data_IF_444376563478
#
_entry.id   IF_444376563478
#
_cell.length_a   1.000
_cell.length_b   1.000
_cell.length_c   1.000
_cell.angle_alpha   90.00
_cell.angle_beta   90.00
_cell.angle_gamma   90.00
#
_symmetry.space_group_name_H-M   'P 1'
#
loop_
_entity.id
_entity.type
_entity.pdbx_description
1 polymer ?
#
# COMPACT_ATOMS: atom_id res chain seq x y z
N UNK A 1 10.28 -8.09 -21.53
CA UNK A 1 8.94 -7.05 -21.11
C UNK A 1 9.37 -6.05 -20.62
N UNK A 2 8.74 -4.97 -21.13
CA UNK A 2 8.57 -3.46 -20.84
C UNK A 2 8.85 -3.38 -19.68
N UNK A 3 10.27 -2.53 -19.28
CA UNK A 3 10.02 -2.10 -17.75
C UNK A 3 8.81 -1.20 -16.99
N UNK A 4 8.82 -0.53 -17.94
CA UNK A 4 7.42 0.19 -17.37
C UNK A 4 6.29 -0.66 -16.90
N UNK A 5 5.74 -1.91 -18.05
CA UNK A 5 4.80 -2.65 -17.44
C UNK A 5 5.25 -3.71 -16.42
N UNK A 6 6.30 -4.05 -15.76
CA UNK A 6 6.77 -4.57 -14.28
C UNK A 6 6.47 -3.32 -13.72
N UNK A 7 6.79 -1.98 -13.74
CA UNK A 7 6.44 -1.11 -12.73
C UNK A 7 5.17 -1.05 -12.86
N UNK A 8 4.50 -0.76 -13.52
CA UNK A 8 2.72 -0.60 -13.38
C UNK A 8 2.10 -2.40 -12.75
N UNK A 9 2.72 -2.97 -13.14
CA UNK A 9 2.55 -4.59 -12.17
C UNK A 9 2.71 -4.77 -10.63
N UNK A 10 3.91 -3.51 -10.43
CA UNK A 10 4.46 -3.76 -9.02
C UNK A 10 3.59 -2.65 -7.97
N UNK A 11 3.46 -1.41 -8.75
CA UNK A 11 2.13 -0.22 -8.74
C UNK A 11 1.18 -0.99 -8.17
N UNK A 12 0.60 -1.86 -9.13
CA UNK A 12 -0.81 -2.85 -8.66
C UNK A 12 -0.85 -3.59 -7.76
N UNK A 13 -0.34 -4.82 -7.90
CA UNK A 13 0.95 -5.38 -6.57
C UNK A 13 0.81 -5.03 -5.33
N UNK A 14 1.54 -4.34 -5.17
CA UNK A 14 1.73 -3.15 -3.53
C UNK A 14 0.13 -2.55 -3.19
N UNK A 15 -0.55 -2.24 -4.09
CA UNK A 15 -2.25 -1.93 -3.74
C UNK A 15 -2.62 -3.33 -3.08
N UNK A 16 -2.98 -4.10 -3.96
CA UNK A 16 -3.03 -5.39 -4.14
C UNK A 16 -3.01 -5.70 -2.27
N UNK A 17 -1.52 -5.54 -2.09
CA UNK A 17 -0.93 -5.74 -0.77
C UNK A 17 -1.85 -5.13 0.86
N UNK A 18 -1.56 -3.69 0.34
CA UNK A 18 -2.13 -2.63 0.68
C UNK A 18 -3.33 -3.28 1.58
N UNK A 19 -4.80 -3.32 0.39
CA UNK A 19 -6.07 -3.69 0.53
C UNK A 19 -6.51 -5.25 1.45
N UNK A 20 -5.27 -6.21 0.36
CA UNK A 20 -5.30 -7.59 1.45
C UNK A 20 -5.28 -7.35 3.34
N UNK A 21 -4.54 -6.14 3.41
CA UNK A 21 -4.36 -6.24 4.95
C UNK A 21 -5.76 -5.28 5.66
N UNK A 22 -6.08 -3.96 4.84
CA UNK A 22 -7.29 -3.13 5.37
C UNK A 22 -8.45 -3.63 4.71
N UNK A 23 -8.95 -4.12 3.63
CA UNK A 23 -9.79 -3.77 2.66
C UNK A 23 -10.94 -4.85 3.38
N UNK A 24 -12.18 -4.55 3.37
CA UNK A 24 -12.86 -5.80 4.06
C UNK A 24 -13.69 -6.26 3.58
N UNK A 25 -13.48 -6.03 1.68
CA UNK A 25 -13.96 -7.03 1.06
C UNK A 25 -13.15 -7.94 0.31
N UNK A 26 -11.79 -7.67 0.56
CA UNK A 26 -10.74 -8.60 0.30
C UNK A 26 -9.86 -9.53 1.62
N UNK A 27 -9.96 -9.02 2.34
CA UNK A 27 -9.30 -9.46 4.08
C UNK A 27 -10.41 -10.47 3.93
N UNK A 28 -11.45 -10.96 3.47
CA UNK A 28 -12.39 -12.22 4.04
C UNK A 28 -11.43 -13.59 2.86
N UNK A 29 -10.69 -12.87 1.98
CA UNK A 29 -10.69 -14.38 0.90
C UNK A 29 -8.71 -14.32 1.19
N UNK A 30 -8.44 -13.46 2.56
CA UNK A 30 -6.94 -13.98 2.79
C UNK A 30 -6.50 -15.35 3.32
N UNK A 31 -5.61 -15.36 2.81
CA UNK A 31 -4.92 -16.87 3.94
C UNK A 31 -3.50 -16.61 3.91
N UNK A 32 -3.05 -17.21 4.68
CA UNK A 32 -0.76 -16.86 4.55
C UNK A 32 -0.56 -17.41 3.35
N UNK A 33 -0.68 -18.19 2.96
CA UNK A 33 -0.03 -18.88 1.20
C UNK A 33 -0.50 -17.63 0.13
N UNK A 34 -1.81 -16.95 0.26
CA UNK A 34 -1.89 -16.27 -0.41
C UNK A 34 -1.08 -14.63 -0.76
N UNK A 35 -1.23 -14.15 0.75
CA UNK A 35 -0.36 -13.06 1.02
C UNK A 35 1.16 -13.38 0.91
N UNK A 36 1.58 -14.56 1.16
CA UNK A 36 2.87 -14.27 1.27
C UNK A 36 3.27 -15.08 -0.85
N UNK A 37 2.60 -15.14 -1.41
CA UNK A 37 2.80 -15.24 -2.87
C UNK A 37 2.58 -13.74 -3.84
N UNK A 38 1.29 -12.94 -3.10
CA UNK A 38 1.68 -11.18 -3.33
C UNK A 38 2.75 -11.01 -2.68
N UNK A 39 3.19 -10.99 -1.91
CA UNK A 39 4.71 -10.41 -1.27
C UNK A 39 5.48 -10.53 -2.10
N UNK A 40 5.93 -12.11 -2.58
CA UNK A 40 7.08 -12.58 -3.79
C UNK A 40 6.85 -11.60 -4.98
N UNK A 41 5.28 -11.37 -5.15
CA UNK A 41 5.15 -10.96 -6.68
C UNK A 41 5.32 -9.11 -6.65
N UNK A 42 5.30 -8.50 -5.63
CA UNK A 42 5.74 -7.22 -4.81
C UNK A 42 7.24 -7.27 -5.27
N UNK A 43 7.60 -8.33 -4.41
CA UNK A 43 9.17 -8.39 -4.55
C UNK A 43 9.73 -8.34 -6.25
N UNK A 44 9.16 -9.41 -6.54
CA UNK A 44 9.40 -9.72 -8.26
C UNK A 44 9.45 -8.44 -9.01
N UNK A 45 8.53 -8.48 -9.39
CA UNK A 45 7.73 -7.00 -10.01
C UNK A 45 8.72 -5.83 -9.70
N UNK A 46 9.18 -5.06 -8.70
CA UNK A 46 9.93 -4.02 -8.23
C UNK A 46 11.08 -4.59 -8.70
N UNK A 47 12.25 -5.76 -8.53
CA UNK A 47 13.20 -6.02 -8.89
C UNK A 47 13.38 -5.96 -10.62
N UNK A 48 12.54 -6.55 -11.09
CA UNK A 48 12.50 -6.25 -12.74
C UNK A 48 12.34 -5.19 -13.09
N UNK A 49 11.43 -3.91 -12.54
CA UNK A 49 11.54 -2.86 -13.08
C UNK A 49 12.79 -1.92 -12.82
N UNK A 50 13.49 -2.25 -11.69
CA UNK A 50 14.53 -1.42 -10.81
C UNK A 50 15.72 -2.02 -11.78
N UNK A 51 16.01 -2.85 -12.07
CA UNK A 51 17.31 -3.61 -12.89
C UNK A 51 17.50 -2.33 -13.98
N UNK A 52 16.31 -1.72 -14.88
CA UNK A 52 16.41 -0.72 -15.94
C UNK A 52 16.31 0.67 -15.49
N UNK A 53 16.40 0.60 -14.54
CA UNK A 53 16.16 1.92 -13.94
C UNK A 53 16.70 2.21 -12.53
N UNK A 54 17.85 2.95 -12.24
CA UNK A 54 18.00 3.14 -10.96
C UNK A 54 17.05 4.00 -9.95
N UNK A 55 16.52 5.16 -10.67
CA UNK A 55 15.85 6.31 -10.16
C UNK A 55 14.49 5.54 -9.14
N UNK A 56 13.76 4.38 -10.17
CA UNK A 56 13.19 4.01 -9.89
C UNK A 56 12.87 3.27 -8.08
N UNK A 57 14.15 2.43 -8.03
CA UNK A 57 14.32 1.60 -6.34
C UNK A 57 14.58 2.98 -5.41
N UNK A 58 15.52 4.20 -5.92
CA UNK A 58 15.49 5.13 -4.70
C UNK A 58 14.08 5.79 -4.27
N UNK A 59 13.35 6.16 -5.75
CA UNK A 59 12.23 6.92 -5.24
C UNK A 59 11.35 6.09 -4.13
N UNK A 60 11.43 4.62 -4.62
CA UNK A 60 10.57 3.96 -3.80
C UNK A 60 11.16 3.89 -2.21
N UNK A 61 12.40 3.90 -2.19
CA UNK A 61 13.37 3.66 -0.70
C UNK A 61 12.32 5.05 -0.39
N UNK A 62 12.70 6.07 -0.89
CA UNK A 62 13.14 7.80 0.19
C UNK A 62 11.36 7.69 0.47
N UNK A 63 10.74 7.29 -0.85
CA UNK A 63 8.52 7.75 -0.75
C UNK A 63 8.36 6.70 0.63
N UNK A 64 8.98 5.06 0.95
CA UNK A 64 8.16 4.68 1.91
C UNK A 64 9.46 5.22 3.79
N UNK A 65 10.32 6.01 3.16
CA UNK A 65 11.25 6.09 4.47
C UNK A 65 10.35 7.47 4.72
N UNK A 66 9.97 8.13 3.76
CA UNK A 66 8.99 9.38 4.28
C UNK A 66 7.58 9.28 4.53
N UNK A 67 7.22 8.05 4.32
CA UNK A 67 5.77 7.92 4.63
C UNK A 67 5.98 7.13 5.87
N UNK A 68 6.89 6.48 6.52
CA UNK A 68 7.02 6.23 7.42
C UNK A 68 7.66 7.12 8.44
N UNK A 69 8.49 7.99 8.35
CA UNK A 69 8.98 8.97 9.41
C UNK A 69 7.42 10.18 9.64
N UNK A 70 6.72 10.01 8.53
CA UNK A 70 5.68 11.23 8.54
C UNK A 70 4.11 10.89 8.58
N UNK A 71 4.04 9.42 8.72
CA UNK A 71 2.72 8.36 9.50
C UNK A 71 3.33 7.79 10.87
N UNK A 72 2.43 8.06 11.71
CA UNK A 72 2.76 7.84 13.25
C UNK A 72 3.51 5.82 13.10
N UNK A 73 4.25 5.91 14.19
CA UNK A 73 5.32 4.75 14.23
C UNK A 73 4.79 3.24 13.79
N UNK A 74 3.64 2.84 13.38
CA UNK A 74 2.94 1.88 13.32
C UNK A 74 3.56 1.51 11.46
N UNK A 75 3.91 2.22 11.26
CA UNK A 75 4.07 1.86 9.26
C UNK A 75 4.86 0.87 9.13
N UNK A 76 6.02 0.71 10.04
CA UNK A 76 7.41 -0.16 9.56
C UNK A 76 6.41 -1.52 10.93
N UNK A 77 5.11 -1.66 11.64
CA UNK A 77 4.96 -2.80 12.04
C UNK A 77 5.08 -4.10 11.25
N UNK A 78 5.38 -4.21 10.41
CA UNK A 78 5.81 -5.70 9.90
C UNK A 78 6.90 -5.72 9.24
N UNK A 79 7.60 -7.15 9.31
CA UNK A 79 9.11 -7.67 8.89
C UNK A 79 8.92 -7.26 7.18
N UNK A 80 7.96 -7.16 6.45
CA UNK A 80 7.81 -7.10 5.08
C UNK A 80 8.01 -5.14 4.38
N UNK A 81 7.50 -4.39 5.27
CA UNK A 81 7.83 -3.19 5.10
C UNK A 81 9.57 -3.05 5.00
N UNK A 82 10.30 -3.43 6.59
CA UNK A 82 11.75 -3.12 6.77
C UNK A 82 12.36 -4.35 5.63
N UNK A 83 11.95 -5.42 5.29
CA UNK A 83 12.27 -6.10 3.90
C UNK A 83 12.58 -5.45 2.68
N UNK A 84 10.95 -5.06 2.17
CA UNK A 84 11.18 -4.17 1.38
C UNK A 84 11.84 -3.01 1.37
N UNK A 85 11.89 -2.30 2.50
CA UNK A 85 12.69 -0.83 2.20
C UNK A 85 14.29 -1.00 1.80
N UNK A 86 14.86 -2.54 2.63
CA UNK A 86 16.12 -3.21 2.81
C UNK A 86 16.27 -3.33 1.11
N UNK A 87 15.61 -3.94 0.27
CA UNK A 87 15.76 -4.51 -0.75
C UNK A 87 15.88 -3.06 -1.98
N UNK A 88 14.50 -2.40 -1.81
CA UNK A 88 14.60 -0.87 -2.11
C UNK A 88 15.90 -0.44 -2.57
N UNK A 89 16.86 0.01 -1.36
CA UNK A 89 18.08 0.46 -0.99
C UNK A 89 19.12 -0.58 -1.91
N UNK A 90 18.84 -2.15 -1.36
CA UNK A 90 20.16 -2.83 -2.68
C UNK A 90 20.20 -2.71 -3.63
N UNK A 91 18.93 -2.49 -4.13
CA UNK A 91 18.67 -2.37 -6.06
C UNK A 91 18.94 -1.25 -6.20
N UNK A 92 18.82 -0.29 -5.04
CA UNK A 92 19.23 1.28 -6.00
C UNK A 92 21.06 1.45 -5.75
N UNK A 93 21.55 0.79 -4.83
CA UNK A 93 22.83 0.53 -4.80
C UNK A 93 23.62 -0.73 -6.19
N UNK A 94 22.69 -1.47 -6.06
CA UNK A 94 23.14 -2.23 -7.17
C UNK A 94 23.44 -1.72 -8.79
N UNK A 95 22.00 -0.96 -9.16
CA UNK A 95 21.73 -0.44 -10.18
C UNK A 95 22.21 1.10 -10.51
N UNK A 96 22.73 1.09 -9.12
CA UNK A 96 23.39 2.74 -9.59
C UNK A 96 24.54 2.98 -10.34
N UNK A 97 24.59 4.62 -11.48
CA UNK A 97 25.07 5.18 -12.80
C UNK A 97 24.52 6.57 -12.45
N UNK A 98 26.13 6.99 -12.26
CA UNK A 98 26.15 8.19 -12.04
C UNK A 98 25.44 9.03 -13.48
N UNK A 99 25.96 8.86 -14.20
CA UNK A 99 24.82 9.13 -15.48
C UNK A 99 23.54 9.08 -15.86
N UNK A 100 23.09 8.20 -14.97
CA UNK A 100 21.16 8.29 -15.02
C UNK A 100 20.92 9.35 -13.83
N UNK A 101 21.72 9.70 -12.86
CA UNK A 101 21.23 10.48 -11.65
C UNK A 101 20.81 11.78 -12.07
N UNK A 102 19.19 11.83 -12.05
CA UNK A 102 18.94 12.98 -12.64
C UNK A 102 18.62 13.93 -11.55
N UNK A 103 19.08 15.37 -11.98
CA UNK A 103 18.01 16.49 -11.08
C UNK A 103 16.69 16.57 -10.62
N UNK A 104 16.25 15.86 -11.35
CA UNK A 104 14.95 15.77 -11.61
C UNK A 104 14.37 14.67 -10.32
N UNK A 105 15.39 13.71 -9.44
CA UNK A 105 15.14 12.75 -8.75
C UNK A 105 14.07 13.19 -7.62
N UNK A 106 15.49 14.80 -7.09
CA UNK A 106 14.47 15.61 -6.18
C UNK A 106 13.15 15.89 -6.21
N UNK A 107 12.83 16.47 -7.63
CA UNK A 107 11.78 16.94 -8.04
C UNK A 107 10.63 16.13 -8.15
N UNK A 108 10.84 15.04 -8.34
CA UNK A 108 9.86 13.69 -8.43
C UNK A 108 9.84 13.79 -6.88
N UNK A 109 10.46 13.47 -6.29
CA UNK A 109 10.47 13.13 -4.48
C UNK A 109 9.38 14.08 -4.07
N UNK A 110 9.73 15.20 -4.17
CA UNK A 110 9.33 16.31 -3.72
C UNK A 110 7.27 16.27 -4.28
N UNK A 111 7.34 16.22 -5.19
CA UNK A 111 5.97 16.18 -5.74
C UNK A 111 5.30 14.53 -5.77
N UNK A 112 6.00 13.29 -5.47
CA UNK A 112 5.22 12.58 -4.61
C UNK A 112 4.54 12.74 -3.42
N UNK A 113 5.67 13.01 -2.79
CA UNK A 113 5.30 13.60 -1.21
C UNK A 113 4.64 14.48 -1.10
N UNK A 114 4.43 15.60 -1.84
CA UNK A 114 3.34 16.84 -2.05
C UNK A 114 1.88 15.87 -2.31
N UNK A 115 1.90 14.85 -3.49
CA UNK A 115 0.42 13.90 -3.39
C UNK A 115 0.15 13.65 -2.39
N UNK A 116 1.22 12.61 -1.93
CA UNK A 116 0.91 11.57 -1.13
C UNK A 116 0.39 11.98 0.40
N UNK A 117 1.01 13.68 0.61
CA UNK A 117 0.50 14.47 1.85
C UNK A 117 -1.36 14.89 1.09
N UNK A 118 -0.95 15.45 0.35
CA UNK A 118 -2.50 15.95 -0.65
C UNK A 118 -3.17 15.03 -0.06
N UNK A 119 -3.22 13.88 -1.03
CA UNK A 119 -3.81 12.36 -0.28
C UNK A 119 -4.46 11.96 1.21
N UNK A 120 -3.61 12.32 1.98
CA UNK A 120 -3.42 11.96 3.48
C UNK A 120 -4.60 13.15 3.62
N UNK A 121 -3.95 13.94 3.52
CA UNK A 121 -4.46 15.14 4.91
C UNK A 121 -6.15 15.61 4.25
N UNK A 122 -5.90 15.80 2.65
CA UNK A 122 -7.53 16.42 2.19
C UNK A 122 -8.32 15.35 2.01
N UNK A 123 -8.08 13.78 2.07
CA UNK A 123 -8.91 12.71 2.25
C UNK A 123 -8.65 11.42 3.27
N UNK A 124 -8.54 11.95 4.20
CA UNK A 124 -8.71 11.14 5.62
C UNK A 124 -9.04 9.84 5.69
N UNK A 125 -10.72 9.46 5.24
CA UNK A 125 -11.59 8.41 4.93
C UNK A 125 -10.77 8.05 3.64
N UNK A 126 -10.16 6.72 3.85
CA UNK A 126 -9.41 5.35 2.73
C UNK A 126 -10.75 5.15 2.10
N UNK A 127 -12.05 4.89 2.52
CA UNK A 127 -13.18 4.24 1.69
C UNK A 127 -14.04 5.79 1.52
N UNK A 128 -13.97 6.51 1.02
CA UNK A 128 -14.45 7.81 1.10
C UNK A 128 -14.78 8.11 -0.91
N UNK A 129 -15.87 8.69 -1.34
CA UNK A 129 -16.32 8.79 -2.77
C UNK A 129 -15.10 9.61 -3.61
N UNK A 130 -14.82 11.02 -2.78
CA UNK A 130 -13.71 11.81 -2.64
C UNK A 130 -12.64 11.49 -2.83
N UNK A 131 -12.08 10.02 -2.17
CA UNK A 131 -10.96 9.59 -2.29
C UNK A 131 -10.27 8.80 -3.65
N UNK A 132 -12.12 7.99 -3.86
CA UNK A 132 -11.98 7.20 -5.24
C UNK A 132 -12.03 8.37 -6.20
N UNK A 133 -12.78 9.58 -6.25
CA UNK A 133 -12.77 10.46 -7.37
C UNK A 133 -11.04 11.17 -7.64
N UNK A 134 -10.36 11.14 -6.45
CA UNK A 134 -9.17 11.61 -6.48
C UNK A 134 -8.23 10.59 -6.87
N UNK A 135 -7.93 9.95 -6.84
CA UNK A 135 -7.56 8.51 -7.27
C UNK A 135 -8.06 8.42 -8.67
N UNK A 136 -8.62 8.35 -9.18
CA UNK A 136 -9.47 8.35 -10.67
C UNK A 136 -8.76 9.36 -11.29
N UNK A 137 -9.19 10.69 -10.95
CA UNK A 137 -8.37 12.03 -11.68
C UNK A 137 -7.02 11.71 -11.59
N UNK A 138 -6.18 11.20 -10.57
CA UNK A 138 -4.79 11.66 -10.68
C UNK A 138 -4.47 10.51 -11.66
N UNK A 139 -5.32 9.26 -11.78
CA UNK A 139 -4.27 8.52 -12.38
C UNK A 139 -4.78 8.65 -14.01
N UNK A 140 -5.72 9.54 -14.47
CA UNK A 140 -5.81 9.99 -15.89
C UNK A 140 -4.45 11.17 -15.81
N UNK A 141 -4.40 12.36 -14.93
CA UNK A 141 -2.87 12.93 -15.05
C UNK A 141 -2.04 12.67 -15.69
N UNK A 142 -1.76 10.94 -14.89
CA UNK A 142 -0.46 10.42 -14.97
C UNK A 142 -0.26 9.17 -16.20
N UNK A 143 -1.83 8.65 -17.05
CA UNK A 143 -1.91 8.82 -18.11
C UNK A 143 -1.66 9.41 -19.47
N UNK A 144 -2.09 10.88 -19.13
CA UNK A 144 -1.77 11.61 -19.75
C UNK A 144 0.04 12.33 -19.74
N UNK A 145 0.15 12.35 -18.92
CA UNK A 145 1.81 12.77 -18.43
C UNK A 145 2.27 11.58 -19.16
N UNK A 146 1.90 10.40 -19.52
CA UNK A 146 2.82 9.18 -19.84
C UNK A 146 2.96 9.40 -21.64
N UNK A 147 2.48 10.30 -21.99
CA UNK A 147 2.43 10.83 -23.39
C UNK A 147 3.28 11.53 -23.57
N UNK A 148 3.45 12.34 -23.06
CA UNK A 148 5.05 13.22 -23.29
C UNK A 148 6.19 12.97 -23.07
N UNK A 149 7.38 12.76 -24.16
CA UNK A 149 8.02 12.43 -24.58
C UNK A 149 9.11 12.96 -23.43
N UNK A 150 9.23 14.29 -22.76
CA UNK A 150 9.71 14.96 -22.11
C UNK A 150 9.74 13.88 -20.20
N UNK A 151 8.59 13.45 -20.23
CA UNK A 151 8.46 12.54 -19.18
C UNK A 151 9.54 10.88 -19.52
N UNK A 152 10.08 10.72 -20.87
CA UNK A 152 10.51 9.37 -20.83
C UNK A 152 11.68 8.91 -19.58
N UNK A 153 12.24 9.36 -19.20
CA UNK A 153 12.85 9.25 -18.35
C UNK A 153 12.36 8.77 -16.61
N UNK A 154 11.28 9.13 -16.53
CA UNK A 154 10.20 8.70 -15.58
C UNK A 154 9.28 7.90 -15.55
N UNK A 155 9.17 7.24 -17.00
CA UNK A 155 7.89 6.32 -16.95
C UNK A 155 7.64 5.29 -16.13
N UNK A 156 9.13 4.66 -15.42
CA UNK A 156 8.62 3.79 -14.74
C UNK A 156 7.74 4.18 -13.55
N UNK A 157 8.06 5.17 -13.24
CA UNK A 157 7.08 6.09 -12.12
C UNK A 157 5.82 6.13 -12.03
N UNK A 158 5.87 6.52 -13.70
CA UNK A 158 4.45 7.13 -14.12
C UNK A 158 3.45 6.15 -13.85
N UNK A 159 4.17 5.19 -14.70
CA UNK A 159 3.90 3.46 -14.83
C UNK A 159 3.24 3.09 -13.84
N UNK A 160 3.99 3.01 -12.77
CA UNK A 160 3.99 2.39 -11.60
C UNK A 160 2.63 2.86 -10.40
N UNK A 161 2.53 4.77 -10.41
CA UNK A 161 1.42 5.44 -10.10
C UNK A 161 0.12 5.18 -10.76
N UNK A 162 0.10 4.82 -12.44
CA UNK A 162 -0.84 4.54 -13.10
C UNK A 162 -1.28 3.48 -12.47
N UNK A 163 -0.49 1.92 -12.58
CA UNK A 163 -1.00 0.79 -11.72
C UNK A 163 -1.49 1.09 -10.48
N UNK A 164 -0.96 1.78 -9.64
CA UNK A 164 -1.36 2.17 -8.03
C UNK A 164 -2.41 2.52 -7.96
N UNK A 165 -2.71 3.36 -8.51
CA UNK A 165 -4.04 4.63 -7.99
C UNK A 165 -4.92 3.71 -9.36
N UNK A 166 -4.98 3.35 -10.59
CA UNK A 166 -6.13 2.54 -11.23
C UNK A 166 -6.90 1.45 -9.93
N UNK A 167 -6.05 0.20 -9.58
CA UNK A 167 -6.57 -0.55 -8.93
C UNK A 167 -6.63 -0.07 -7.61
N UNK A 168 -6.33 0.89 -6.76
CA UNK A 168 -6.62 1.67 -5.83
C UNK A 168 -8.24 2.32 -5.85
N UNK A 169 -8.46 3.17 -7.24
CA UNK A 169 -9.46 3.31 -7.02
C UNK A 169 -10.88 2.26 -7.65
N UNK A 170 -10.76 0.64 -8.35
CA UNK A 170 -11.15 0.11 -8.61
C UNK A 170 -11.44 -0.68 -7.02
N UNK A 171 -10.43 -1.00 -6.07
CA UNK A 171 -11.09 -2.00 -5.25
C UNK A 171 -11.81 -0.83 -4.12
N UNK A 172 -11.18 0.26 -3.92
CA UNK A 172 -11.66 1.38 -3.07
C UNK A 172 -13.50 1.32 -3.77
N UNK A 173 -14.03 1.60 -5.18
CA UNK A 173 -15.35 1.51 -5.61
C UNK A 173 -15.98 0.39 -5.32
N UNK A 174 -15.03 -0.94 -5.47
CA UNK A 174 -15.72 -2.20 -4.76
C UNK A 174 -16.08 -2.24 -3.56
N UNK A 175 -15.01 -2.13 -2.70
CA UNK A 175 -15.58 -1.83 -1.13
C UNK A 175 -16.38 -0.91 -0.58
N UNK A 176 -16.52 0.41 -1.17
CA UNK A 176 -18.01 1.38 -1.03
C UNK A 176 -19.42 1.02 -1.90
N UNK A 177 -19.23 0.57 -2.87
CA UNK A 177 -20.66 -0.49 -3.28
C UNK A 177 -20.92 -1.29 -2.35
N UNK A 178 -20.20 -2.72 -1.69
CA UNK A 178 -20.30 -3.11 -0.74
C UNK A 178 -21.19 -2.59 0.42
N UNK A 179 -20.20 -1.98 0.81
CA UNK A 179 -21.23 -1.27 2.07
C UNK A 179 -22.44 -0.61 1.80
N UNK A 180 -22.44 0.07 0.39
CA UNK A 180 -23.59 1.14 0.35
C UNK A 180 -24.63 -0.23 0.23
N UNK A 181 -24.66 -1.24 -0.11
CA UNK A 181 -25.25 -2.42 -0.78
C UNK A 181 -25.80 -3.09 0.61
N UNK A 182 -24.81 -3.32 1.56
CA UNK A 182 -24.89 -4.03 2.86
C UNK A 182 -25.68 -3.34 3.70
N UNK A 183 -25.72 -1.65 3.57
CA UNK A 183 -26.28 -0.82 4.50
C UNK A 183 -27.53 -0.82 4.25
N UNK A 184 -28.45 -0.96 3.05
CA UNK A 184 -29.39 -1.36 2.34
C UNK A 184 -30.50 -2.32 2.66
N UNK A 185 -29.94 -3.54 3.29
CA UNK A 185 -30.41 -5.37 3.65
C UNK A 185 -30.11 -4.95 4.72
N UNK A 186 -31.94 -5.23 5.85
CA UNK A 186 -31.55 -5.17 7.01
C UNK A 186 -31.85 -6.68 7.98
N UNK A 187 -31.06 -7.47 7.10
CA UNK A 187 -30.78 -8.82 7.18
C UNK A 187 -29.71 -9.76 6.59
N UNK A 188 -28.37 -9.14 7.43
CA UNK A 188 -27.47 -10.37 7.04
C UNK A 188 -26.16 -9.82 7.85
N UNK A 189 -25.82 -9.91 8.96
CA UNK A 189 -24.75 -9.72 9.59
C UNK A 189 -24.96 -9.59 11.43
N UNK A 190 -25.28 -10.68 11.79
CA UNK A 190 -25.35 -11.35 12.90
C UNK A 190 -24.38 -12.82 12.84
N UNK A 191 -22.97 -13.34 12.65
CA UNK A 191 -22.22 -14.27 13.03
C UNK A 191 -20.86 -13.85 12.62
N UNK A 192 -20.30 -12.61 13.39
CA UNK A 192 -18.96 -12.95 13.55
C UNK A 192 -18.44 -14.15 14.31
N UNK A 193 -17.84 -15.47 13.93
CA UNK A 193 -17.75 -15.83 14.75
C UNK A 193 -16.39 -15.84 16.07
N UNK A 194 -16.82 -15.94 16.58
CA UNK A 194 -16.35 -15.92 18.40
C UNK A 194 -14.91 -15.68 18.68
N UNK A 195 -14.28 -14.43 19.67
CA UNK A 195 -13.65 -13.75 20.07
C UNK A 195 -13.83 -15.12 20.92
N UNK A 196 -12.13 -16.13 21.56
CA UNK A 196 -12.18 -16.72 22.05
C UNK A 196 -12.53 -15.94 23.71
N UNK A 197 -13.26 -16.41 24.62
CA UNK A 197 -13.49 -16.43 26.08
C UNK A 197 -12.38 -16.22 26.92
N UNK A 198 -11.50 -15.38 27.57
CA UNK A 198 -10.42 -15.74 28.27
C UNK A 198 -11.19 -17.07 29.27
N UNK A 199 -10.22 -17.82 30.32
CA UNK A 199 -11.28 -18.04 30.91
C UNK A 199 -10.95 -17.64 32.41
N UNK A 200 -12.34 -17.68 32.98
CA UNK A 200 -12.55 -16.63 34.11
C UNK A 200 -11.53 -17.69 35.06
N UNK A 201 -10.40 -16.67 35.95
CA UNK A 201 -10.20 -17.47 37.12
C UNK A 201 -10.78 -17.58 38.20
N UNK A 202 -11.11 -18.36 38.91
CA UNK A 202 -11.84 -18.76 40.27
C UNK A 202 -11.28 -18.01 41.34
N UNK A 203 -11.42 -16.76 41.62
CA UNK A 203 -12.04 -16.10 43.31
C UNK A 203 -12.19 -17.21 44.66
N UNK A 204 -10.76 -17.29 44.88
CA UNK A 204 -10.74 -18.25 46.24
C UNK A 204 -11.92 -17.72 47.30
N UNK A 205 -12.60 -18.50 47.82
CA UNK A 205 -13.19 -18.50 49.18
C UNK A 205 -12.49 -18.34 50.10
N UNK A 206 -12.09 -17.35 51.04
CA UNK A 206 -11.70 -17.20 52.46
C UNK A 206 -12.42 -17.18 53.30
N UNK A 207 -12.43 -18.81 53.47
CA UNK A 207 -12.41 -18.90 54.82
C UNK A 207 -11.65 -18.00 55.87
N UNK A 208 -12.26 -17.47 57.34
CA UNK A 208 -11.61 -16.69 58.02
C UNK A 208 -11.88 -17.17 59.33
N UNK A 209 -11.20 -18.40 59.66
CA UNK A 209 -11.07 -18.76 60.98
C UNK A 209 -10.57 -17.67 62.05
N UNK A 210 -11.60 -17.36 62.94
CA UNK A 210 -10.77 -16.29 63.90
C UNK A 210 -11.39 -16.57 65.64
N UNK A 211 -10.35 -17.67 66.22
CA UNK A 211 -10.44 -17.94 67.70
C UNK A 211 -10.30 -16.76 68.34
N UNK A 212 -11.34 -17.30 69.44
CA UNK A 212 -11.64 -16.88 70.81
C UNK A 212 -11.82 -17.67 72.05
#
# INVERSE_FOLDING_TARGET
MNANYAAAVFGATLKIFDDMEDNPVLAQYSTPKLMELIKAFVIASLTYAAIYNMNFPIIIFIGDYLHCAMSDNTALSTDFYYAFMTISLLLSIITFDVDKLSVVLIISIIFFTLVAYVDHTLFPEEYSWKKIIWRAVSSIIYIILSQFTIFTPYYDIIFFYIGYLMLSAIMMTCAKYYETKSSKDPKELKEQPNEPKEPKEPKEEKEVHDVK
#
